data_IF_679747777571
#
_entry.id   IF_679747777571
#
_cell.length_a   1.000
_cell.length_b   1.000
_cell.length_c   1.000
_cell.angle_alpha   90.00
_cell.angle_beta   90.00
_cell.angle_gamma   90.00
#
_symmetry.space_group_name_H-M   'P 1'
#
loop_
_entity.id
_entity.type
_entity.pdbx_description
1 polymer ?
#
# COMPACT_ATOMS: atom_id res chain seq x y z
N UNK A 1 -8.36 -18.82 8.19
CA UNK A 1 -7.35 -19.27 9.28
C UNK A 1 -6.93 -20.08 9.86
N UNK A 2 -6.37 -21.10 9.23
CA UNK A 2 -6.23 -21.94 10.28
C UNK A 2 -4.59 -22.10 10.54
N UNK A 3 -4.83 -21.82 12.24
CA UNK A 3 -3.72 -21.67 12.48
C UNK A 3 -3.19 -23.63 13.02
N UNK A 4 -2.29 -23.64 12.22
CA UNK A 4 -1.32 -24.98 12.29
C UNK A 4 -0.22 -25.01 13.21
N UNK A 5 -0.83 -25.26 14.33
CA UNK A 5 0.56 -25.51 15.76
C UNK A 5 1.37 -27.00 15.21
N UNK A 6 2.69 -27.00 14.93
CA UNK A 6 4.08 -27.42 14.62
C UNK A 6 4.48 -28.15 16.40
N UNK A 7 4.59 -28.82 16.44
CA UNK A 7 4.56 -29.24 18.11
C UNK A 7 6.41 -29.90 17.26
N UNK A 8 7.26 -29.14 17.44
CA UNK A 8 9.14 -29.68 17.17
C UNK A 8 9.49 -29.91 18.63
N UNK A 9 9.89 -31.05 19.39
CA UNK A 9 9.88 -31.43 20.52
C UNK A 9 9.15 -31.00 21.40
N UNK A 10 9.62 -30.58 22.50
CA UNK A 10 8.60 -30.22 23.87
C UNK A 10 8.68 -28.61 23.53
N UNK A 11 8.83 -27.92 23.10
CA UNK A 11 8.65 -26.68 22.84
C UNK A 11 7.47 -26.76 21.71
N UNK A 12 6.24 -25.57 21.59
CA UNK A 12 5.30 -25.19 20.76
C UNK A 12 5.98 -24.26 19.95
N UNK A 13 6.03 -23.83 19.12
CA UNK A 13 6.43 -23.18 18.01
C UNK A 13 4.79 -22.97 17.29
N UNK A 14 4.39 -22.17 17.49
CA UNK A 14 3.31 -21.33 17.08
C UNK A 14 3.28 -20.58 16.04
N UNK A 15 3.67 -21.18 14.49
CA UNK A 15 4.09 -20.74 13.31
C UNK A 15 2.12 -20.18 13.01
N UNK A 16 2.05 -18.93 12.88
CA UNK A 16 0.98 -18.37 12.08
C UNK A 16 1.44 -18.48 10.45
N UNK A 17 0.46 -19.88 10.04
CA UNK A 17 0.64 -20.25 8.36
C UNK A 17 0.19 -19.40 8.12
N UNK A 18 0.53 -18.23 8.21
CA UNK A 18 -0.08 -16.78 6.67
C UNK A 18 -0.03 -16.94 5.37
N UNK A 19 -1.62 -17.11 5.08
CA UNK A 19 -1.74 -17.54 3.59
C UNK A 19 -0.54 -16.59 2.75
N UNK A 20 0.22 -17.07 1.43
CA UNK A 20 0.88 -16.55 1.19
C UNK A 20 0.41 -15.53 0.40
N UNK A 21 -0.35 -15.83 -0.50
CA UNK A 21 -1.19 -14.33 -0.76
C UNK A 21 -1.82 -13.64 -0.39
N UNK A 22 -2.28 -13.50 0.57
CA UNK A 22 -2.67 -12.93 1.72
C UNK A 22 -1.86 -11.52 1.93
N UNK A 23 -0.47 -12.36 2.58
CA UNK A 23 1.06 -11.50 2.74
C UNK A 23 0.91 -10.69 2.04
N UNK A 24 1.31 -11.33 0.42
CA UNK A 24 1.85 -10.71 -0.47
C UNK A 24 0.72 -9.15 -0.75
N UNK A 25 -0.78 -9.37 -0.78
CA UNK A 25 -1.23 -8.38 -0.89
C UNK A 25 -1.23 -7.36 -0.15
N UNK A 26 -1.19 -7.95 1.46
CA UNK A 26 -0.71 -6.83 2.53
C UNK A 26 0.32 -6.07 2.33
N UNK A 27 1.35 -6.88 1.99
CA UNK A 27 3.15 -5.99 1.48
C UNK A 27 2.27 -5.37 0.04
N UNK A 28 1.93 -5.52 -0.78
CA UNK A 28 1.68 -4.55 -2.21
C UNK A 28 0.62 -3.63 -1.59
N UNK A 29 -0.38 -3.17 -1.11
CA UNK A 29 -1.30 -2.56 -0.25
C UNK A 29 -0.42 -1.29 0.53
N UNK A 30 0.77 -1.42 1.45
CA UNK A 30 1.89 -0.57 1.87
C UNK A 30 3.04 -0.30 1.39
N UNK A 31 2.93 -0.83 0.53
CA UNK A 31 3.96 -0.01 -1.14
C UNK A 31 4.02 1.32 -1.02
N UNK A 32 5.07 1.90 -1.26
CA UNK A 32 5.66 3.24 -1.50
C UNK A 32 4.77 3.89 -3.20
N UNK A 33 3.82 4.72 -3.78
CA UNK A 33 3.57 4.86 -4.96
C UNK A 33 3.64 6.51 -5.00
N UNK A 34 4.09 6.98 -5.50
CA UNK A 34 3.88 8.74 -6.44
C UNK A 34 3.17 8.98 -6.88
N UNK A 35 2.29 9.93 -6.06
CA UNK A 35 1.13 10.68 -6.70
C UNK A 35 0.91 11.85 -6.70
N UNK A 36 0.27 12.39 -7.87
CA UNK A 36 -0.07 14.02 -7.71
C UNK A 36 -1.06 14.20 -7.66
N UNK A 37 -1.09 15.41 -6.22
CA UNK A 37 -2.08 16.14 -5.75
C UNK A 37 -2.98 16.88 -6.62
N UNK A 38 -4.56 16.86 -6.51
CA UNK A 38 -4.71 17.81 -7.83
C UNK A 38 -5.78 18.59 -7.27
N UNK A 39 -6.04 18.83 -5.15
CA UNK A 39 -6.73 19.54 -5.01
C UNK A 39 -5.54 19.34 -3.40
N UNK A 40 -5.77 21.16 -2.85
CA UNK A 40 -5.42 20.96 -1.29
C UNK A 40 -6.00 20.23 -0.50
N UNK A 41 -5.06 19.51 0.13
CA UNK A 41 -6.02 18.16 1.29
C UNK A 41 -4.96 18.99 2.50
N UNK A 42 -5.57 19.01 3.78
CA UNK A 42 -4.96 19.63 5.13
C UNK A 42 -4.33 18.57 6.07
N UNK A 43 -3.73 18.60 6.61
CA UNK A 43 -2.92 17.32 7.24
C UNK A 43 -4.06 16.27 8.17
N UNK A 44 -3.80 15.31 7.58
CA UNK A 44 -5.19 14.36 8.19
C UNK A 44 -4.67 13.17 8.82
N UNK A 45 -4.91 12.69 10.26
CA UNK A 45 -4.47 11.36 10.94
C UNK A 45 -5.29 10.08 11.25
N UNK A 46 -5.05 9.21 10.29
CA UNK A 46 -6.43 8.43 10.45
C UNK A 46 -5.45 7.00 11.08
N UNK A 47 -5.95 6.50 11.84
CA UNK A 47 -5.21 5.21 13.31
C UNK A 47 -3.94 5.64 13.13
N UNK A 48 -3.00 6.46 13.60
CA UNK A 48 -2.08 6.91 13.51
C UNK A 48 -0.93 6.86 12.48
N UNK A 49 -1.50 6.88 11.02
CA UNK A 49 -1.22 7.06 9.78
C UNK A 49 -1.31 8.66 9.58
N UNK A 50 -0.31 9.52 9.20
CA UNK A 50 -0.77 10.57 8.91
C UNK A 50 -0.24 11.14 7.95
N UNK A 51 -1.66 11.51 7.02
CA UNK A 51 -1.23 12.23 5.40
C UNK A 51 -1.75 13.45 4.97
N UNK A 52 -0.68 14.16 4.41
CA UNK A 52 -0.76 15.57 4.40
C UNK A 52 0.22 16.43 5.64
N UNK A 53 0.34 17.77 5.15
CA UNK A 53 -0.59 18.50 4.04
C UNK A 53 -0.20 18.27 2.72
N UNK A 54 -0.97 17.85 1.34
CA UNK A 54 -1.26 18.61 0.21
C UNK A 54 -1.52 19.66 -0.73
N UNK A 55 -0.50 19.81 -1.21
CA UNK A 55 -0.83 21.05 -1.71
C UNK A 55 -1.03 20.93 -3.66
N UNK A 56 -1.96 21.46 -4.18
CA UNK A 56 -2.34 21.10 -5.45
C UNK A 56 -0.97 20.90 -6.54
N UNK A 57 -1.13 20.47 -7.21
CA UNK A 57 -0.23 19.97 -8.62
C UNK A 57 1.71 19.54 -7.72
N UNK A 58 1.59 19.35 -6.22
CA UNK A 58 2.41 18.52 -5.68
C UNK A 58 2.36 17.18 -5.89
N UNK A 59 3.95 17.01 -6.06
CA UNK A 59 4.01 15.18 -6.05
C UNK A 59 4.47 15.18 -4.59
N UNK A 60 3.94 13.35 -4.08
CA UNK A 60 3.84 13.01 -2.94
C UNK A 60 4.52 11.55 -2.82
N UNK A 61 4.93 11.06 -1.92
CA UNK A 61 4.93 9.71 -1.93
C UNK A 61 4.23 8.84 -0.52
N UNK A 62 3.47 8.26 -0.77
CA UNK A 62 2.78 7.95 -0.18
C UNK A 62 2.46 6.23 -0.27
N UNK A 63 1.83 5.29 0.95
CA UNK A 63 1.45 4.00 0.93
C UNK A 63 0.22 3.66 -0.75
N UNK A 64 0.23 2.33 -1.22
CA UNK A 64 -0.89 2.25 -1.94
C UNK A 64 -2.25 2.77 -2.09
N UNK A 65 -2.28 1.78 -1.12
CA UNK A 65 -3.87 2.02 -0.22
C UNK A 65 -4.20 3.51 -0.53
N UNK A 66 -3.57 4.68 0.91
CA UNK A 66 -3.93 5.99 0.52
C UNK A 66 -3.85 7.02 -0.64
N UNK A 67 -3.00 6.00 -1.80
CA UNK A 67 -3.22 6.64 -3.32
C UNK A 67 -4.39 5.96 -3.48
N UNK A 68 -4.81 5.00 -3.44
CA UNK A 68 -5.67 4.60 -4.30
C UNK A 68 -7.41 5.53 -3.53
N UNK A 69 -7.64 5.62 -2.21
CA UNK A 69 -8.48 6.32 -1.71
C UNK A 69 -8.71 7.82 -2.01
N UNK A 70 -6.92 8.56 -2.17
CA UNK A 70 -7.00 9.83 -2.94
C UNK A 70 -7.39 9.64 -3.95
N UNK A 71 -7.41 8.87 -4.98
CA UNK A 71 -7.32 9.06 -6.18
C UNK A 71 -9.14 8.85 -6.93
N UNK A 72 -9.64 7.39 -5.42
CA UNK A 72 -11.12 7.69 -5.52
C UNK A 72 -11.75 8.30 -4.95
N UNK A 73 -11.20 9.24 -4.01
CA UNK A 73 -11.67 10.54 -3.98
C UNK A 73 -11.92 11.95 -4.95
N UNK A 74 -11.25 11.86 -5.68
CA UNK A 74 -10.87 12.78 -7.05
C UNK A 74 -9.73 13.85 -6.43
N UNK A 75 -9.20 13.57 -5.22
CA UNK A 75 -7.82 14.31 -4.28
C UNK A 75 -6.99 14.41 -5.26
N UNK A 76 -6.28 13.05 -5.61
CA UNK A 76 -4.68 13.09 -6.29
C UNK A 76 -5.12 12.20 -7.31
N UNK A 77 -4.12 11.83 -8.34
CA UNK A 77 -3.53 11.15 -8.98
C UNK A 77 -2.57 10.59 -9.01
N UNK A 78 -1.84 9.32 -9.56
CA UNK A 78 -0.68 8.18 -9.25
C UNK A 78 -0.02 8.43 -10.69
N UNK A 79 1.11 8.46 -10.37
CA UNK A 79 1.96 8.60 -11.82
C UNK A 79 2.22 7.70 -11.99
N UNK A 80 2.21 7.78 -13.86
CA UNK A 80 2.12 6.29 -14.94
C UNK A 80 3.41 5.33 -14.36
N UNK A 81 4.46 6.67 -13.98
CA UNK A 81 5.90 6.00 -13.86
C UNK A 81 5.61 4.91 -12.63
N UNK A 82 4.99 4.93 -11.63
CA UNK A 82 4.67 4.24 -10.55
C UNK A 82 3.71 3.15 -11.40
N UNK A 83 3.45 3.03 -12.46
CA UNK A 83 1.92 1.77 -12.97
C UNK A 83 2.94 1.17 -13.99
N UNK A 84 2.64 -0.14 -13.71
CA UNK A 84 3.14 -1.61 -14.99
C UNK A 84 1.97 -0.91 -16.11
N UNK A 85 3.12 -0.30 -17.12
CA UNK A 85 2.33 0.03 -18.55
C UNK A 85 2.44 -1.33 -19.12
N UNK A 86 1.57 -1.95 -20.46
CA UNK A 86 1.80 -2.62 -21.36
C UNK A 86 3.20 -2.45 -21.95
N UNK A 87 4.22 -1.59 -22.26
CA UNK A 87 5.13 -1.20 -22.78
C UNK A 87 6.28 -1.60 -21.99
N UNK A 88 5.94 -1.81 -20.81
CA UNK A 88 7.10 -2.13 -19.38
C UNK A 88 6.99 -3.56 -18.89
N UNK A 89 5.58 -4.38 -19.32
CA UNK A 89 5.66 -5.69 -19.27
C UNK A 89 6.05 -6.72 -20.52
N UNK A 90 6.14 -5.98 -21.80
CA UNK A 90 6.94 -6.86 -22.78
C UNK A 90 8.67 -7.48 -22.46
N UNK A 91 9.30 -6.35 -21.15
CA UNK A 91 10.48 -6.69 -21.18
C UNK A 91 11.08 -7.46 -20.10
N UNK A 92 10.22 -7.76 -19.45
CA UNK A 92 10.46 -8.88 -18.24
C UNK A 92 10.25 -10.13 -19.09
#
# INVERSE_FOLDING_TARGET
>A
MDCVARYRGRNLELTVAVDPILKAEFEFENSEVTIVSTRDLPEVELGGVKVGPLEEGKEYKVMFWIAKELVKAGLAQIREESLLDSMKLYKI
#
